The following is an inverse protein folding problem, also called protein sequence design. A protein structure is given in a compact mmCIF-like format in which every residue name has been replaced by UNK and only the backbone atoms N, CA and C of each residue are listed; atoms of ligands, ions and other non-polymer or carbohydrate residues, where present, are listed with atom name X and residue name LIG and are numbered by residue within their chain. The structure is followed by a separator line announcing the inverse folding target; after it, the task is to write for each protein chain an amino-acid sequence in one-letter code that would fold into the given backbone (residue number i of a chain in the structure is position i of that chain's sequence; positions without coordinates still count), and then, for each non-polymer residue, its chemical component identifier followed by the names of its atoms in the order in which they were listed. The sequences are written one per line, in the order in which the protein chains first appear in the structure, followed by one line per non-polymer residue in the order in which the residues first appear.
data_IF_668934794196
#
_entry.id   IF_668934794196
#
_cell.length_a   1.000
_cell.length_b   1.000
_cell.length_c   1.000
_cell.angle_alpha   90.00
_cell.angle_beta   90.00
_cell.angle_gamma   90.00
#
_symmetry.space_group_name_H-M   'P 1'
#
loop_
_entity.id
_entity.type
_entity.pdbx_description
1 polymer ?
#
# COMPACT_ATOMS: atom_id res chain seq x y z
N UNK A 1 -14.98 -35.51 74.86
CA UNK A 1 -13.72 -35.13 73.33
C UNK A 1 -15.14 -34.42 72.47
N UNK A 2 -15.03 -33.21 72.90
CA UNK A 2 -14.39 -32.07 71.13
C UNK A 2 -15.22 -32.09 70.09
N UNK A 3 -16.63 -30.97 70.23
CA UNK A 3 -17.00 -29.99 69.03
C UNK A 3 -16.64 -30.24 67.50
N UNK A 4 -17.55 -30.96 66.91
CA UNK A 4 -17.73 -30.04 65.63
C UNK A 4 -19.17 -29.58 65.11
N UNK A 5 -19.34 -28.07 65.70
CA UNK A 5 -19.96 -26.89 65.16
C UNK A 5 -19.94 -27.13 64.11
N UNK A 6 -21.41 -26.79 63.85
CA UNK A 6 -22.33 -25.93 62.39
C UNK A 6 -21.35 -25.00 62.05
N UNK A 7 -20.63 -25.23 60.40
CA UNK A 7 -20.85 -24.09 59.48
C UNK A 7 -21.12 -24.88 58.32
N UNK A 8 -22.20 -24.78 57.33
CA UNK A 8 -22.71 -24.48 56.03
C UNK A 8 -21.82 -23.43 55.75
N UNK A 9 -20.89 -23.67 55.06
CA UNK A 9 -20.21 -22.63 54.26
C UNK A 9 -20.96 -22.81 52.75
N UNK A 10 -21.43 -22.25 52.69
CA UNK A 10 -21.87 -21.57 51.09
C UNK A 10 -20.60 -20.67 50.18
N UNK A 11 -19.89 -22.01 49.60
CA UNK A 11 -19.02 -21.65 48.76
C UNK A 11 -19.64 -20.92 47.25
N UNK A 12 -20.66 -19.68 48.05
CA UNK A 12 -20.77 -18.95 46.48
C UNK A 12 -19.50 -18.33 46.21
N UNK A 13 -18.66 -18.91 45.44
CA UNK A 13 -17.53 -18.68 44.60
C UNK A 13 -18.32 -17.38 43.70
N UNK A 14 -18.04 -15.90 44.45
CA UNK A 14 -18.77 -14.55 43.99
C UNK A 14 -17.58 -14.81 42.49
N UNK A 15 -17.57 -15.21 41.98
CA UNK A 15 -17.54 -14.66 40.22
C UNK A 15 -18.05 -13.04 40.11
N UNK A 16 -16.91 -12.19 40.61
CA UNK A 16 -16.73 -11.14 40.76
C UNK A 16 -16.50 -10.83 39.25
N UNK A 17 -18.29 -10.27 38.66
CA UNK A 17 -18.41 -9.82 37.23
C UNK A 17 -17.20 -8.66 36.93
N UNK A 18 -15.76 -8.36 37.28
CA UNK A 18 -15.19 -7.65 36.57
C UNK A 18 -16.08 -7.23 35.01
N UNK A 19 -16.27 -5.73 35.39
CA UNK A 19 -17.06 -5.20 34.38
C UNK A 19 -15.76 -4.18 33.83
N UNK A 20 -15.21 -4.54 32.45
CA UNK A 20 -14.29 -3.81 31.94
C UNK A 20 -14.94 -2.77 31.30
N UNK A 21 -14.77 -1.46 31.64
CA UNK A 21 -15.39 -0.50 31.57
C UNK A 21 -14.45 -0.07 30.15
N UNK A 22 -14.71 -0.47 28.87
CA UNK A 22 -14.13 -0.10 27.56
C UNK A 22 -14.24 1.34 27.48
N UNK A 23 -13.08 1.99 27.77
CA UNK A 23 -13.40 3.36 27.48
C UNK A 23 -12.85 3.46 26.21
N UNK A 24 -13.85 3.40 25.20
CA UNK A 24 -14.20 4.20 23.92
C UNK A 24 -13.46 5.38 23.98
N UNK A 25 -12.14 5.76 23.47
CA UNK A 25 -12.11 6.93 22.99
C UNK A 25 -13.28 7.98 22.15
N UNK A 26 -13.81 8.59 22.83
CA UNK A 26 -14.70 9.45 22.06
C UNK A 26 -14.17 10.94 21.21
N UNK A 27 -13.11 10.77 21.01
CA UNK A 27 -12.00 11.83 19.95
C UNK A 27 -12.46 11.47 18.47
N UNK A 28 -12.04 10.32 18.12
CA UNK A 28 -11.85 9.96 17.08
C UNK A 28 -13.29 10.01 15.68
N UNK A 29 -14.19 9.52 16.06
CA UNK A 29 -15.26 9.10 15.69
C UNK A 29 -16.45 9.94 15.93
N UNK A 30 -16.95 11.07 15.16
CA UNK A 30 -18.55 11.79 16.07
C UNK A 30 -19.45 11.05 16.03
N UNK A 31 -20.46 11.60 16.59
CA UNK A 31 -21.28 10.87 17.28
C UNK A 31 -22.45 10.93 16.53
N UNK A 32 -22.72 11.78 15.39
CA UNK A 32 -23.97 11.63 14.37
C UNK A 32 -23.28 10.26 13.73
N UNK A 33 -21.87 10.62 12.94
CA UNK A 33 -21.71 9.46 12.20
C UNK A 33 -22.24 7.76 12.59
N UNK A 34 -21.76 7.53 14.25
CA UNK A 34 -22.05 6.65 14.82
C UNK A 34 -23.76 5.95 14.45
N UNK A 35 -25.00 7.02 14.31
CA UNK A 35 -26.04 6.97 14.27
C UNK A 35 -25.83 6.61 12.83
N UNK A 36 -25.26 7.20 12.23
CA UNK A 36 -25.49 7.35 10.37
C UNK A 36 -25.44 5.55 10.51
N UNK A 37 -24.05 5.19 10.88
CA UNK A 37 -23.60 3.70 10.13
C UNK A 37 -25.09 2.06 11.17
N UNK A 38 -25.21 3.13 12.43
CA UNK A 38 -26.49 2.36 13.22
C UNK A 38 -27.46 1.68 11.93
N UNK A 39 -27.93 2.96 11.24
CA UNK A 39 -28.83 3.11 10.58
C UNK A 39 -28.87 1.87 9.36
N UNK A 40 -27.55 2.38 8.61
CA UNK A 40 -26.67 1.92 7.44
C UNK A 40 -27.21 0.36 8.12
N UNK A 41 -26.80 -0.30 8.94
CA UNK A 41 -26.64 -1.89 9.66
C UNK A 41 -27.70 -2.03 9.52
N UNK A 42 -29.18 -1.11 9.95
CA UNK A 42 -30.46 -2.17 10.32
C UNK A 42 -31.21 -1.70 8.70
N UNK A 43 -30.51 -1.44 7.70
CA UNK A 43 -30.86 -1.04 6.16
C UNK A 43 -32.35 0.11 6.24
N UNK A 44 -32.01 1.32 6.97
CA UNK A 44 -32.89 2.20 7.18
C UNK A 44 -32.09 3.46 6.36
N UNK A 45 -31.17 2.96 5.83
CA UNK A 45 -30.19 3.91 5.07
C UNK A 45 -29.72 3.66 3.35
N UNK A 46 -30.24 4.20 2.68
CA UNK A 46 -29.56 3.32 1.06
C UNK A 46 -28.03 3.36 1.35
N UNK A 47 -27.07 2.15 0.22
CA UNK A 47 -25.73 2.71 0.23
C UNK A 47 -25.42 3.88 0.09
N UNK A 48 -25.45 4.79 -1.19
CA UNK A 48 -25.45 5.90 -1.38
C UNK A 48 -25.76 7.07 -0.49
N UNK A 49 -26.02 6.98 0.60
CA UNK A 49 -26.39 8.04 1.34
C UNK A 49 -25.19 7.90 2.46
N UNK A 50 -25.26 6.31 2.55
CA UNK A 50 -23.78 6.03 3.37
C UNK A 50 -22.33 6.22 2.75
N UNK A 51 -22.68 6.41 1.85
CA UNK A 51 -21.28 6.31 0.83
C UNK A 51 -20.91 8.42 0.59
N UNK A 52 -22.14 8.82 0.77
CA UNK A 52 -21.72 10.58 0.73
C UNK A 52 -21.12 11.30 2.06
N UNK A 53 -21.96 10.09 3.16
CA UNK A 53 -21.85 10.32 4.84
C UNK A 53 -19.87 9.99 5.06
N UNK A 54 -19.54 9.17 3.87
CA UNK A 54 -17.91 8.68 4.43
C UNK A 54 -17.32 9.64 3.64
N UNK A 55 -17.64 10.39 2.38
CA UNK A 55 -17.21 11.30 1.58
C UNK A 55 -17.15 12.83 2.15
N UNK A 56 -18.20 12.65 2.68
CA UNK A 56 -17.78 14.23 3.52
C UNK A 56 -16.99 14.07 4.72
N UNK A 57 -17.05 12.85 5.38
CA UNK A 57 -15.55 12.95 6.21
C UNK A 57 -14.19 12.52 5.62
N UNK A 58 -14.22 12.42 4.45
CA UNK A 58 -13.08 12.83 3.78
C UNK A 58 -12.63 14.37 3.13
N UNK A 59 -13.85 14.85 3.10
CA UNK A 59 -13.51 16.24 2.39
C UNK A 59 -13.47 17.14 3.68
N UNK A 60 -14.04 17.29 4.77
CA UNK A 60 -14.11 17.92 6.19
C UNK A 60 -12.70 17.32 6.39
N UNK A 61 -11.90 16.46 6.53
CA UNK A 61 -10.60 15.43 7.23
C UNK A 61 -11.03 15.54 8.64
N UNK A 62 -11.87 14.46 8.95
CA UNK A 62 -12.61 13.77 9.98
C UNK A 62 -12.12 12.63 10.06
N UNK A 63 -11.94 12.04 8.60
CA UNK A 63 -11.21 10.38 8.72
C UNK A 63 -10.28 11.17 7.55
N UNK A 64 -8.86 10.85 7.90
CA UNK A 64 -7.71 11.38 6.99
C UNK A 64 -7.46 9.64 6.79
N UNK A 65 -7.21 9.43 5.27
CA UNK A 65 -6.76 8.12 4.53
C UNK A 65 -5.13 8.44 5.58
N UNK A 66 -4.98 7.94 5.95
CA UNK A 66 -3.17 7.72 6.12
C UNK A 66 -2.42 7.18 5.23
N UNK A 67 -1.87 7.36 4.56
CA UNK A 67 -1.24 7.45 3.24
C UNK A 67 -0.05 7.19 4.05
N UNK A 68 0.17 7.33 5.15
CA UNK A 68 1.27 6.26 5.82
C UNK A 68 0.85 4.93 5.79
N UNK A 69 0.84 4.64 4.17
CA UNK A 69 1.31 2.80 4.31
C UNK A 69 3.33 3.11 4.68
N UNK A 70 2.86 2.36 5.54
CA UNK A 70 4.49 1.94 5.98
C UNK A 70 5.70 1.64 4.70
N UNK A 71 6.02 2.42 3.83
CA UNK A 71 6.59 2.44 2.76
C UNK A 71 7.73 1.44 3.35
N UNK A 72 7.15 -0.06 2.42
CA UNK A 72 7.65 -1.03 3.25
C UNK A 72 8.14 -1.68 2.02
N UNK A 73 9.32 -1.20 1.67
CA UNK A 73 10.33 -1.63 1.21
C UNK A 73 10.46 -3.22 1.21
N UNK A 74 10.69 -4.24 0.41
CA UNK A 74 11.07 -5.26 0.54
C UNK A 74 12.76 -5.35 1.02
N UNK A 75 13.20 -6.95 1.61
CA UNK A 75 14.88 -6.44 1.95
C UNK A 75 15.57 -5.24 2.76
N UNK A 76 16.54 -5.48 2.38
CA UNK A 76 17.21 -4.36 2.78
C UNK A 76 18.24 -3.53 2.29
N UNK A 77 18.30 -3.97 0.88
CA UNK A 77 18.66 -2.27 -0.08
C UNK A 77 18.08 -0.93 0.50
N UNK A 78 18.21 -0.27 -1.06
CA UNK A 78 17.78 1.02 -0.15
C UNK A 78 16.11 1.42 -0.80
N UNK A 79 15.73 1.60 0.43
CA UNK A 79 14.24 2.38 -0.03
C UNK A 79 14.40 3.84 -0.06
N UNK A 80 13.82 4.12 -1.33
CA UNK A 80 14.24 5.80 -0.92
C UNK A 80 13.32 6.51 -1.35
N UNK A 81 12.29 7.20 -0.39
CA UNK A 81 11.47 7.88 -1.17
C UNK A 81 11.44 9.37 -1.32
N UNK A 82 10.78 9.92 -2.24
CA UNK A 82 11.08 10.69 -3.07
C UNK A 82 9.88 11.67 -4.28
N UNK A 83 10.35 12.19 -4.89
CA UNK A 83 9.70 13.33 -5.81
C UNK A 83 10.05 12.64 -7.88
N UNK A 84 9.22 12.25 -8.14
CA UNK A 84 9.62 11.88 -9.72
C UNK A 84 10.50 13.75 -10.22
N UNK A 85 11.22 13.36 -10.61
CA UNK A 85 12.22 14.72 -11.35
C UNK A 85 11.30 14.34 -13.04
N UNK A 86 11.96 13.59 -13.54
CA UNK A 86 11.42 13.47 -14.95
C UNK A 86 11.10 11.84 -15.00
N UNK A 87 10.34 11.55 -16.45
CA UNK A 87 9.98 10.60 -17.27
C UNK A 87 10.86 10.35 -18.14
N UNK A 88 11.80 9.38 -18.35
CA UNK A 88 13.17 9.26 -19.32
C UNK A 88 12.71 8.26 -20.57
N UNK A 89 12.00 7.15 -20.10
CA UNK A 89 10.95 6.29 -21.18
C UNK A 89 10.13 5.66 -20.39
N UNK A 90 9.36 4.43 -21.35
CA UNK A 90 8.49 3.88 -20.23
C UNK A 90 8.76 2.71 -19.35
N UNK A 91 10.26 3.01 -18.88
CA UNK A 91 10.66 1.15 -17.48
C UNK A 91 12.02 2.09 -17.23
N UNK A 92 12.28 4.24 -17.31
CA UNK A 92 12.75 4.40 -16.73
C UNK A 92 12.45 5.75 -16.13
N UNK A 93 12.46 5.96 -14.80
CA UNK A 93 12.14 7.76 -14.43
C UNK A 93 13.86 8.13 -14.00
N UNK A 94 13.29 9.37 -13.46
CA UNK A 94 13.95 10.24 -12.61
C UNK A 94 13.38 10.36 -10.93
N UNK A 95 14.85 10.29 -10.16
CA UNK A 95 14.40 10.40 -8.71
C UNK A 95 15.83 11.23 -8.10
N UNK A 96 15.27 12.09 -7.56
CA UNK A 96 16.28 13.23 -7.09
C UNK A 96 17.79 13.34 -8.28
N UNK A 97 17.02 13.33 -9.51
CA UNK A 97 17.85 13.17 -11.01
C UNK A 97 18.83 12.47 -10.75
N UNK A 98 18.91 11.17 -10.81
CA UNK A 98 19.31 9.75 -10.94
C UNK A 98 18.25 9.15 -11.20
N UNK A 99 18.54 8.48 -12.59
CA UNK A 99 17.87 7.22 -13.25
C UNK A 99 17.68 5.88 -12.49
N UNK A 100 16.18 5.82 -12.30
CA UNK A 100 15.82 4.22 -11.45
C UNK A 100 14.84 3.69 -12.72
N UNK A 101 15.79 2.37 -12.86
CA UNK A 101 15.22 1.35 -14.23
C UNK A 101 14.29 0.54 -13.45
N UNK A 102 13.26 0.39 -14.23
CA UNK A 102 12.56 -0.62 -13.35
C UNK A 102 12.57 -1.84 -13.29
N UNK A 103 13.03 -2.64 -12.35
CA UNK A 103 13.30 -4.08 -11.82
C UNK A 103 12.67 -5.06 -12.69
N UNK A 104 13.12 -5.91 -13.45
CA UNK A 104 12.14 -6.93 -14.24
C UNK A 104 11.39 -6.65 -15.37
N UNK A 105 11.14 -4.98 -14.90
CA UNK A 105 9.96 -4.71 -16.21
C UNK A 105 10.46 -3.84 -17.19
N UNK A 106 10.52 -4.18 -18.47
CA UNK A 106 11.02 -3.45 -19.81
C UNK A 106 10.03 -2.91 -20.57
N UNK A 107 10.18 -1.63 -20.82
CA UNK A 107 9.30 -0.94 -22.46
C UNK A 107 10.09 -1.01 -23.36
N UNK A 108 9.68 -0.64 -24.46
CA UNK A 108 10.15 -0.02 -26.03
C UNK A 108 10.71 0.90 -25.78
N UNK A 109 11.54 1.04 -26.40
CA UNK A 109 12.77 2.21 -26.33
C UNK A 109 11.76 3.61 -26.39
N UNK A 110 12.18 4.88 -25.98
CA UNK A 110 10.88 5.93 -26.86
C UNK A 110 11.46 6.25 -27.98
N UNK A 111 12.45 5.55 -29.05
CA UNK A 111 12.69 5.83 -30.51
C UNK A 111 11.02 4.40 -31.10
N UNK A 112 11.39 3.33 -30.57
CA UNK A 112 10.78 2.35 -31.17
C UNK A 112 9.65 2.65 -30.84
N UNK A 113 8.60 1.12 -31.85
CA UNK A 113 7.02 1.00 -31.95
C UNK A 113 7.06 1.42 -30.40
N UNK A 114 5.72 2.06 -29.77
CA UNK A 114 4.96 1.56 -28.70
C UNK A 114 6.09 2.05 -27.37
N UNK A 115 6.73 2.87 -27.83
CA UNK A 115 8.11 3.65 -26.82
C UNK A 115 7.62 4.90 -26.21
N UNK A 116 6.88 5.82 -27.23
CA UNK A 116 6.12 6.80 -26.51
C UNK A 116 5.42 6.75 -25.94
N UNK A 117 4.21 5.72 -26.28
CA UNK A 117 2.88 5.37 -25.61
C UNK A 117 3.39 4.81 -24.42
N UNK A 118 3.96 3.92 -24.13
CA UNK A 118 4.42 3.87 -22.67
C UNK A 118 5.62 4.64 -21.89
N UNK A 119 5.56 5.41 -22.66
CA UNK A 119 6.19 6.76 -21.84
C UNK A 119 5.21 7.91 -21.28
N UNK A 120 4.18 8.15 -22.24
CA UNK A 120 2.92 8.43 -21.80
C UNK A 120 2.04 7.91 -20.61
N UNK A 121 2.16 6.42 -21.01
CA UNK A 121 1.04 5.82 -19.81
C UNK A 121 1.90 5.97 -18.64
N UNK A 122 3.44 6.03 -18.34
CA UNK A 122 4.12 6.00 -17.02
C UNK A 122 3.59 7.58 -16.73
N UNK A 123 3.59 8.61 -17.28
CA UNK A 123 3.67 9.73 -17.00
C UNK A 123 1.83 10.50 -16.83
N UNK A 124 1.08 9.35 -16.70
CA UNK A 124 -0.22 9.18 -16.54
C UNK A 124 -0.76 8.80 -15.43
N UNK A 125 0.25 7.80 -14.63
CA UNK A 125 0.33 7.19 -13.62
C UNK A 125 0.99 8.50 -12.45
N UNK A 126 2.26 8.22 -12.67
CA UNK A 126 3.05 8.95 -12.08
C UNK A 126 3.80 10.31 -12.51
N UNK A 127 2.88 11.47 -12.79
CA UNK A 127 3.21 12.78 -13.53
C UNK A 127 4.30 13.36 -12.22
N UNK A 128 5.08 14.34 -13.17
CA UNK A 128 6.44 15.08 -12.71
C UNK A 128 5.77 15.60 -11.59
N UNK A 129 6.62 15.66 -10.22
CA UNK A 129 6.24 16.10 -9.08
C UNK A 129 5.56 14.88 -8.10
N UNK A 130 5.02 13.79 -8.85
CA UNK A 130 4.64 12.47 -8.00
C UNK A 130 5.45 12.20 -6.78
N UNK A 131 4.73 11.81 -5.76
CA UNK A 131 5.47 11.08 -4.60
C UNK A 131 5.87 9.77 -4.47
N UNK A 132 6.76 8.98 -4.76
CA UNK A 132 7.02 8.05 -5.26
C UNK A 132 8.05 7.22 -4.07
N UNK A 133 8.23 6.01 -4.33
CA UNK A 133 9.02 4.99 -3.18
C UNK A 133 9.72 3.95 -3.87
N UNK A 134 10.97 4.14 -3.87
CA UNK A 134 11.95 3.52 -4.73
C UNK A 134 12.30 2.62 -4.18
N UNK A 135 12.02 0.80 -4.19
CA UNK A 135 12.47 -0.03 -3.53
C UNK A 135 13.80 -0.89 -4.43
N UNK A 136 14.84 -0.59 -4.04
CA UNK A 136 15.95 -0.82 -4.56
C UNK A 136 15.97 -2.51 -4.60
N UNK A 137 16.56 -3.23 -5.51
CA UNK A 137 16.89 -4.38 -5.80
C UNK A 137 17.69 -4.80 -5.29
N UNK A 138 17.52 -5.84 -3.69
CA UNK A 138 18.57 -6.28 -3.16
C UNK A 138 20.15 -6.93 -3.67
N UNK A 139 19.55 -8.13 -5.04
CA UNK A 139 20.65 -8.57 -5.69
C UNK A 139 21.16 -7.34 -6.76
N UNK A 140 20.58 -6.07 -6.96
CA UNK A 140 21.40 -5.71 -8.02
C UNK A 140 21.21 -3.96 -7.86
N UNK A 141 22.41 -3.89 -6.22
CA UNK A 141 22.67 -2.18 -6.16
C UNK A 141 23.68 -1.37 -6.34
N UNK A 142 23.79 -2.40 -7.50
CA UNK A 142 24.81 -0.97 -8.26
C UNK A 142 24.71 -0.88 -9.61
N UNK A 143 23.42 -1.16 -10.25
CA UNK A 143 23.19 -0.51 -11.48
C UNK A 143 23.44 -0.83 -12.45
N UNK A 144 22.99 -1.33 -13.23
CA UNK A 144 23.65 -0.92 -14.79
C UNK A 144 23.93 -0.12 -15.36
N UNK A 145 25.46 0.44 -15.43
CA UNK A 145 25.50 1.81 -16.24
C UNK A 145 25.74 3.43 -14.74
N UNK A 146 25.36 3.12 -13.25
CA UNK A 146 25.14 3.59 -13.00
C UNK A 146 23.58 4.02 -12.95
N UNK A 147 22.91 3.51 -12.70
CA UNK A 147 21.10 4.09 -12.96
C UNK A 147 20.83 2.61 -11.24
N UNK A 148 19.78 2.80 -10.61
CA UNK A 148 19.10 2.53 -9.75
C UNK A 148 18.18 1.60 -10.14
N UNK A 149 18.28 0.11 -9.61
CA UNK A 149 17.36 -1.17 -10.14
C UNK A 149 16.41 -1.10 -9.61
N UNK A 150 15.12 -1.11 -9.75
CA UNK A 150 14.15 -1.01 -8.35
C UNK A 150 12.65 -1.28 -8.67
N UNK A 151 12.01 -1.75 -7.68
CA UNK A 151 10.31 -1.42 -7.89
C UNK A 151 10.41 -0.50 -7.60
N UNK A 152 9.16 0.30 -8.50
CA UNK A 152 8.83 1.64 -8.22
C UNK A 152 7.17 1.83 -7.91
N UNK A 153 6.61 2.50 -6.68
CA UNK A 153 5.73 2.88 -6.48
C UNK A 153 5.05 4.12 -5.92
N UNK A 154 4.27 4.56 -7.22
CA UNK A 154 3.16 5.85 -7.05
C UNK A 154 2.22 6.15 -6.67
N UNK A 155 1.80 6.88 -5.94
CA UNK A 155 0.80 6.30 -5.39
C UNK A 155 -0.65 5.09 -4.97
N UNK A 156 0.83 4.20 -4.11
CA UNK A 156 0.36 3.09 -4.05
C UNK A 156 0.45 1.73 -4.93
N UNK A 157 0.75 2.28 -6.75
CA UNK A 157 0.49 1.24 -7.69
C UNK A 157 2.20 1.59 -8.41
N UNK A 158 2.59 -0.04 -7.91
CA UNK A 158 3.78 -0.37 -8.74
C UNK A 158 3.41 0.13 -10.30
N UNK A 159 4.49 0.84 -11.02
CA UNK A 159 5.00 1.07 -11.99
C UNK A 159 5.77 -0.07 -12.95
N UNK A 160 5.67 -0.73 -12.10
CA UNK A 160 6.87 -2.35 -12.76
C UNK A 160 5.62 -3.18 -13.39
N UNK A 161 4.50 -3.33 -12.42
CA UNK A 161 3.51 -3.83 -12.83
C UNK A 161 2.33 -3.27 -13.88
N UNK A 162 2.46 -1.85 -13.64
CA UNK A 162 1.68 -1.21 -14.30
C UNK A 162 1.79 -1.23 -15.68
N UNK A 163 2.91 -1.07 -16.40
CA UNK A 163 3.53 -0.92 -17.28
C UNK A 163 3.08 -2.58 -17.96
N UNK A 164 3.46 -4.02 -17.49
CA UNK A 164 3.02 -5.35 -18.01
C UNK A 164 2.08 -5.80 -18.40
N UNK A 165 0.73 -4.95 -16.84
CA UNK A 165 -0.29 -5.45 -17.11
C UNK A 165 -0.74 -4.68 -18.19
N UNK A 166 -0.69 -3.41 -18.62
CA UNK A 166 -1.51 -2.55 -19.87
C UNK A 166 -0.73 -3.05 -20.79
N UNK A 167 0.09 -3.95 -21.17
CA UNK A 167 1.07 -3.82 -22.23
C UNK A 167 1.54 -2.99 -23.04
N UNK A 168 2.30 -2.28 -21.93
CA UNK A 168 3.27 -1.26 -22.19
C UNK A 168 4.91 -1.49 -22.15
N UNK A 169 4.90 -3.06 -21.57
CA UNK A 169 6.26 -3.64 -21.60
C UNK A 169 6.14 -4.86 -21.63
N UNK A 170 6.55 -5.96 -21.26
CA UNK A 170 7.56 -7.11 -21.11
C UNK A 170 8.20 -7.49 -19.97
N UNK A 171 8.39 -8.61 -19.10
CA UNK A 171 9.11 -9.33 -17.75
C UNK A 171 10.54 -9.70 -19.05
N UNK A 172 11.30 -9.19 -17.49
CA UNK A 172 12.90 -10.04 -18.29
C UNK A 172 13.20 -11.20 -17.64
N UNK A 173 12.69 -12.20 -18.46
CA UNK A 173 12.56 -13.29 -17.43
C UNK A 173 13.95 -13.98 -17.18
N UNK A 174 15.32 -13.16 -17.81
CA UNK A 174 16.46 -13.93 -17.43
C UNK A 174 17.00 -13.43 -15.79
N UNK A 175 16.51 -12.49 -15.48
CA UNK A 175 16.72 -11.43 -14.02
C UNK A 175 15.84 -12.08 -12.75
N UNK A 176 14.46 -13.51 -13.24
CA UNK A 176 13.61 -13.33 -12.37
C UNK A 176 14.03 -14.11 -11.23
N UNK A 177 15.35 -14.82 -11.01
CA UNK A 177 15.85 -15.50 -10.20
C UNK A 177 17.15 -14.74 -9.19
N UNK A 178 17.42 -13.66 -10.45
CA UNK A 178 18.96 -12.47 -9.61
C UNK A 178 17.70 -11.25 -8.99
N UNK A 179 16.48 -11.30 -9.12
CA UNK A 179 15.45 -10.19 -7.85
C UNK A 179 14.93 -10.46 -7.08
N UNK A 180 14.82 -10.15 -6.11
CA UNK A 180 13.86 -10.38 -4.67
C UNK A 180 12.81 -10.21 -5.61
N UNK A 181 12.08 -9.19 -6.62
CA UNK A 181 10.85 -9.00 -6.70
C UNK A 181 10.53 -9.97 -7.83
N UNK A 182 10.74 -11.09 -8.27
CA UNK A 182 10.76 -12.29 -9.05
C UNK A 182 9.70 -12.68 -8.79
N UNK A 183 9.24 -13.26 -7.37
CA UNK A 183 8.23 -13.75 -6.70
C UNK A 183 6.80 -12.86 -6.54
N UNK A 184 6.82 -11.33 -7.00
CA UNK A 184 6.19 -10.78 -6.92
C UNK A 184 4.84 -11.34 -7.80
N UNK A 185 3.77 -11.01 -7.52
CA UNK A 185 2.54 -11.41 -8.19
C UNK A 185 2.34 -10.93 -9.18
N UNK A 186 3.02 -10.04 -9.76
CA UNK A 186 2.99 -8.90 -11.14
C UNK A 186 3.62 -10.01 -11.89
N UNK A 187 5.02 -10.01 -11.22
CA UNK A 187 6.18 -10.64 -12.29
C UNK A 187 5.89 -12.19 -12.49
N UNK A 188 5.18 -12.92 -11.51
CA UNK A 188 4.69 -14.35 -11.50
C UNK A 188 3.93 -14.18 -13.01
N UNK A 189 2.74 -13.71 -12.69
CA UNK A 189 1.65 -13.36 -13.47
C UNK A 189 2.18 -13.14 -15.37
N UNK A 190 3.28 -12.77 -15.46
CA UNK A 190 3.63 -11.60 -16.55
C UNK A 190 5.55 -13.29 -17.16
N UNK A 191 5.63 -13.81 -16.23
CA UNK A 191 6.58 -15.43 -16.86
C UNK A 191 7.79 -15.01 -16.46
N UNK A 192 8.08 -14.50 -15.00
CA UNK A 192 8.20 -15.21 -13.80
C UNK A 192 7.87 -16.29 -13.00
#
# INVERSE_FOLDING_TARGET
MVKVILVVLFLFTASTIFSVSVIADEGLVPSWIKNTALFYGQGSTSDTEFVNAVEFLLENGIIEMDSEMPVACLGTAACIPGKVTAIADGDTIKVYGKSVRFSLASAPERSDVGGREATKFVESICPVGSSVVVDEDDEQTHGSYGRIIAEVHCNGISLNGAILENGHGYVITEFCKGSEFGDSAWAQKHGC
#
